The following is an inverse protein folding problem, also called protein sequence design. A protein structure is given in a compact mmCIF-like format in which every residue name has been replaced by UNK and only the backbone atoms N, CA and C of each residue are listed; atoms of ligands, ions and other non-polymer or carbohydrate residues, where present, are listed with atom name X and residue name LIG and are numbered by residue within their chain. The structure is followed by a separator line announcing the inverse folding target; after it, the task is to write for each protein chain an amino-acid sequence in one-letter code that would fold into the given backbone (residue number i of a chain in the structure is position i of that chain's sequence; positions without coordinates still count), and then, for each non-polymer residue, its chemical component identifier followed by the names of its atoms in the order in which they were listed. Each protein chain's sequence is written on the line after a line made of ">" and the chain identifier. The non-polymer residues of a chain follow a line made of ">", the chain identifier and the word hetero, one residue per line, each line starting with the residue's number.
data_IF_381539032165
#
_entry.id   IF_381539032165
#
_cell.length_a   1.000
_cell.length_b   1.000
_cell.length_c   1.000
_cell.angle_alpha   90.00
_cell.angle_beta   90.00
_cell.angle_gamma   90.00
#
_symmetry.space_group_name_H-M   'P 1'
#
loop_
_entity.id
_entity.type
_entity.pdbx_description
1 polymer ?
#
# COMPACT_ATOMS: atom_id res chain seq x y z
N UNK A 1 13.09 1.60 -46.09
CA UNK A 1 12.84 2.72 -44.69
C UNK A 1 11.67 3.17 -44.47
N UNK A 2 11.14 2.55 -43.93
CA UNK A 2 9.66 3.24 -43.00
C UNK A 2 9.94 4.49 -42.06
N UNK A 3 8.50 4.84 -42.55
CA UNK A 3 9.00 6.69 -42.28
C UNK A 3 7.98 6.51 -40.54
N UNK A 4 8.97 7.60 -39.93
CA UNK A 4 8.39 7.20 -38.05
C UNK A 4 7.13 7.84 -38.28
N UNK A 5 5.55 8.20 -37.99
CA UNK A 5 4.89 8.64 -37.77
C UNK A 5 5.35 9.74 -36.64
N UNK A 6 4.71 10.73 -36.54
CA UNK A 6 4.64 11.76 -35.12
C UNK A 6 3.84 11.76 -34.32
N UNK A 7 4.78 11.02 -32.82
CA UNK A 7 3.95 11.12 -31.54
C UNK A 7 3.47 12.31 -31.40
N UNK A 8 1.93 12.72 -31.19
CA UNK A 8 1.43 14.12 -30.92
C UNK A 8 1.39 13.79 -29.61
N UNK A 9 2.29 14.55 -28.66
CA UNK A 9 1.67 14.85 -27.39
C UNK A 9 0.79 15.71 -26.95
N UNK A 10 -0.49 14.72 -26.39
CA UNK A 10 -1.53 16.03 -25.87
C UNK A 10 -1.65 14.59 -24.53
N UNK A 11 -1.00 15.14 -23.54
CA UNK A 11 -1.25 14.98 -22.07
C UNK A 11 -2.50 15.14 -21.70
N UNK A 12 -3.58 14.56 -21.70
CA UNK A 12 -4.83 14.78 -21.02
C UNK A 12 -3.98 14.19 -19.92
N UNK A 13 -4.53 14.50 -18.26
CA UNK A 13 -4.55 13.97 -17.32
C UNK A 13 -4.94 12.91 -17.31
N UNK A 14 -4.25 11.35 -16.93
CA UNK A 14 -5.00 10.34 -16.99
C UNK A 14 -5.74 10.03 -15.56
N UNK A 15 -6.87 10.08 -16.01
CA UNK A 15 -7.88 9.57 -14.90
C UNK A 15 -7.52 8.00 -14.32
N UNK A 16 -6.80 7.82 -14.04
CA UNK A 16 -5.98 6.82 -13.67
C UNK A 16 -5.71 6.87 -11.90
N UNK A 17 -6.18 5.66 -11.57
CA UNK A 17 -5.86 5.28 -10.24
C UNK A 17 -4.41 4.29 -10.00
N UNK A 18 -3.55 4.73 -9.73
CA UNK A 18 -2.20 4.33 -9.85
C UNK A 18 -1.97 3.37 -8.58
N UNK A 19 -1.31 2.08 -8.61
CA UNK A 19 -1.12 1.05 -7.56
C UNK A 19 0.50 1.11 -7.75
N UNK A 20 1.24 1.19 -6.84
CA UNK A 20 2.54 0.66 -6.59
C UNK A 20 1.91 -0.65 -5.24
N UNK A 21 2.79 -1.83 -6.31
CA UNK A 21 3.19 -2.63 -5.55
C UNK A 21 4.72 -2.70 -4.83
N UNK A 22 4.88 -3.39 -3.81
CA UNK A 22 6.38 -3.16 -3.10
C UNK A 22 6.46 -4.45 -2.60
N UNK A 23 7.88 -5.07 -2.97
CA UNK A 23 8.08 -6.49 -2.48
C UNK A 23 8.80 -6.38 -1.16
N UNK A 24 8.84 -7.51 -0.15
CA UNK A 24 9.09 -7.69 1.01
C UNK A 24 10.78 -7.38 1.16
N UNK A 25 10.95 -7.89 -0.05
CA UNK A 25 12.86 -7.63 -0.13
C UNK A 25 13.35 -6.20 -0.70
N UNK A 26 12.16 -5.48 -1.11
CA UNK A 26 12.67 -3.83 -1.13
C UNK A 26 12.24 -3.34 0.16
N UNK A 27 11.03 -3.80 1.08
CA UNK A 27 10.96 -3.13 2.43
C UNK A 27 11.72 -3.66 3.69
N UNK A 28 12.46 -4.74 3.26
CA UNK A 28 13.79 -5.15 4.15
C UNK A 28 14.99 -4.38 4.37
N UNK A 29 15.41 -3.89 3.00
CA UNK A 29 16.66 -3.25 2.77
C UNK A 29 16.32 -1.46 3.17
N UNK A 30 15.11 -1.10 3.21
CA UNK A 30 14.82 -0.13 4.12
C UNK A 30 15.36 0.04 5.70
N UNK A 31 15.47 1.24 5.60
CA UNK A 31 15.21 1.73 8.17
C UNK A 31 13.78 2.07 7.43
N UNK A 32 13.23 1.88 9.12
CA UNK A 32 11.95 1.89 9.61
C UNK A 32 11.90 3.10 8.78
N UNK A 33 12.11 4.40 9.14
CA UNK A 33 11.87 5.73 8.59
C UNK A 33 11.96 5.83 7.00
N UNK A 34 12.82 4.68 6.36
CA UNK A 34 12.45 5.34 4.78
C UNK A 34 11.37 4.31 4.30
N UNK A 35 11.17 3.53 5.18
CA UNK A 35 10.02 2.57 4.53
C UNK A 35 8.73 3.78 5.16
N UNK A 36 8.61 4.34 6.02
CA UNK A 36 7.61 5.34 6.20
C UNK A 36 7.30 6.29 5.45
N UNK A 37 8.59 6.84 4.72
CA UNK A 37 8.58 7.95 3.84
C UNK A 37 7.93 7.50 2.68
N UNK A 38 8.46 6.44 2.26
CA UNK A 38 8.32 5.90 0.92
C UNK A 38 7.08 5.62 0.58
N UNK A 39 6.32 4.92 1.57
CA UNK A 39 4.74 5.41 1.83
C UNK A 39 4.10 6.20 1.80
N UNK A 40 4.43 7.04 2.65
CA UNK A 40 3.69 8.76 3.02
C UNK A 40 4.05 9.30 1.62
N UNK A 41 5.01 9.51 0.59
CA UNK A 41 4.92 10.16 -0.48
C UNK A 41 4.18 9.83 -1.41
N UNK A 42 4.17 7.54 -1.81
CA UNK A 42 2.90 7.56 -2.75
C UNK A 42 1.75 7.71 -2.68
N UNK A 43 1.25 7.79 -1.33
CA UNK A 43 -0.07 7.96 -0.56
C UNK A 43 -0.81 9.55 -0.90
N UNK A 44 0.19 10.22 -0.63
CA UNK A 44 0.62 11.65 -1.24
C UNK A 44 0.12 12.18 -2.30
N UNK A 45 0.63 11.61 -3.00
CA UNK A 45 0.39 11.60 -4.71
C UNK A 45 -0.89 10.78 -5.20
N UNK A 46 -1.86 10.40 -4.32
CA UNK A 46 -2.75 10.04 -4.48
C UNK A 46 -2.86 8.48 -4.78
N UNK A 47 -1.76 7.74 -4.74
CA UNK A 47 -1.19 6.92 -5.10
C UNK A 47 -2.14 5.43 -4.11
N UNK A 48 -2.72 3.90 -4.57
CA UNK A 48 -2.59 3.16 -3.87
C UNK A 48 -1.35 2.19 -3.21
N UNK A 49 -0.61 1.97 -2.06
CA UNK A 49 0.49 1.39 -2.20
C UNK A 49 -0.11 -0.11 -1.13
N UNK A 50 0.49 -1.42 -2.10
CA UNK A 50 1.02 -2.51 -1.53
C UNK A 50 1.74 -2.58 -0.90
N UNK A 51 2.00 -3.60 0.23
CA UNK A 51 2.74 -4.47 1.03
C UNK A 51 3.01 -5.91 0.65
N UNK A 52 3.92 -6.35 0.19
CA UNK A 52 3.58 -7.66 -0.14
C UNK A 52 3.92 -8.64 1.53
N UNK A 53 5.18 -7.52 2.07
CA UNK A 53 5.35 -8.37 3.34
C UNK A 53 5.15 -6.90 4.37
N UNK A 54 3.80 -7.10 5.11
CA UNK A 54 3.16 -5.80 6.00
C UNK A 54 4.76 -5.18 6.91
N UNK A 55 4.01 -3.82 7.41
CA UNK A 55 4.82 -3.12 8.10
C UNK A 55 4.98 -4.04 9.79
N UNK A 56 6.51 -4.16 10.86
CA UNK A 56 5.86 -4.34 11.71
C UNK A 56 4.81 -3.72 12.88
N UNK A 57 4.50 -3.91 13.65
CA UNK A 57 3.48 -3.43 15.05
C UNK A 57 4.61 -1.88 15.01
N UNK A 58 5.70 -2.28 15.46
CA UNK A 58 6.19 -0.24 15.95
C UNK A 58 6.45 0.56 14.71
N UNK A 59 6.38 -0.26 12.98
CA UNK A 59 6.65 0.56 12.01
C UNK A 59 5.19 1.21 11.93
N UNK A 60 4.16 0.43 11.90
CA UNK A 60 3.27 0.64 11.43
C UNK A 60 2.34 1.99 12.45
N UNK A 61 2.76 1.92 13.78
CA UNK A 61 2.24 2.95 14.66
C UNK A 61 3.05 4.52 14.16
N UNK A 62 4.43 4.18 13.90
CA UNK A 62 5.22 5.30 13.44
C UNK A 62 5.00 5.45 12.21
N UNK A 63 4.09 4.93 11.12
CA UNK A 63 3.61 5.22 10.27
C UNK A 63 2.25 6.56 10.56
N UNK A 64 1.35 5.82 11.35
CA UNK A 64 0.26 6.98 11.80
C UNK A 64 0.77 7.57 12.77
N UNK A 65 1.35 7.50 13.67
CA UNK A 65 2.03 9.07 14.38
C UNK A 65 2.49 10.12 13.07
N UNK A 66 3.54 10.14 12.19
CA UNK A 66 4.13 10.48 10.95
C UNK A 66 2.74 11.54 10.21
N UNK A 67 1.83 10.43 10.41
CA UNK A 67 1.07 10.92 9.03
C UNK A 67 0.07 11.64 10.45
N UNK A 68 0.09 11.33 11.13
CA UNK A 68 -1.00 12.78 11.97
C UNK A 68 -0.32 14.27 12.10
N UNK A 69 1.14 14.01 12.07
CA UNK A 69 1.97 15.24 11.79
C UNK A 69 1.82 15.82 10.04
N UNK A 70 1.55 15.44 9.17
CA UNK A 70 0.97 15.14 8.14
C UNK A 70 0.06 15.77 7.25
N UNK A 71 -0.83 15.77 8.22
CA UNK A 71 -2.32 16.19 7.44
C UNK A 71 -2.17 17.04 7.64
N UNK A 72 -3.27 17.46 6.63
CA UNK A 72 -3.09 19.23 5.79
C UNK A 72 -4.50 18.82 5.47
N UNK A 73 -5.93 20.41 5.57
CA UNK A 73 -7.15 19.85 4.85
C UNK A 73 -7.20 20.21 3.59
N UNK A 74 -6.02 21.10 2.86
CA UNK A 74 -6.22 20.86 1.49
C UNK A 74 -5.03 20.33 0.93
N UNK A 75 -3.82 19.42 1.12
CA UNK A 75 -3.01 18.71 0.44
C UNK A 75 -3.49 17.34 0.85
N UNK A 76 -3.72 17.04 2.19
CA UNK A 76 -3.54 15.25 2.73
C UNK A 76 -4.38 15.24 3.81
N UNK A 77 -5.30 14.24 3.57
CA UNK A 77 -6.28 14.14 4.09
C UNK A 77 -6.18 12.86 5.45
N UNK A 78 -4.86 12.36 4.95
CA UNK A 78 -4.45 10.97 5.79
C UNK A 78 -4.28 9.92 5.55
N UNK A 79 -4.20 8.41 5.98
CA UNK A 79 -4.04 7.18 5.06
C UNK A 79 -5.17 6.19 5.67
N UNK A 80 -5.36 5.38 4.80
CA UNK A 80 -6.21 4.29 5.39
C UNK A 80 -5.67 2.96 4.93
N UNK A 81 -5.41 2.23 6.20
CA UNK A 81 -4.72 1.02 6.25
C UNK A 81 -5.32 -0.60 6.72
N UNK A 82 -5.16 -1.11 6.08
CA UNK A 82 -6.03 -2.35 5.55
C UNK A 82 -4.77 -3.83 5.46
N UNK A 83 -4.51 -4.81 6.73
CA UNK A 83 -3.71 -5.76 6.27
C UNK A 83 -4.66 -7.49 6.42
N UNK A 84 -4.36 -8.36 4.81
CA UNK A 84 -4.75 -9.06 4.48
C UNK A 84 -3.66 -10.47 5.31
N UNK A 85 -4.49 -11.40 6.03
CA UNK A 85 -3.30 -12.70 5.85
C UNK A 85 -3.26 -13.58 4.87
N UNK A 86 -1.67 -14.12 4.94
CA UNK A 86 -1.63 -14.46 3.56
C UNK A 86 -2.32 -16.53 4.14
N UNK A 87 -2.68 -17.31 3.07
CA UNK A 87 -3.57 -18.49 3.85
C UNK A 87 -2.53 -19.54 3.58
N UNK A 88 -1.32 -19.40 3.22
CA UNK A 88 -0.14 -20.45 3.18
C UNK A 88 0.28 -21.30 4.67
N UNK A 89 -0.24 -20.50 5.60
CA UNK A 89 0.23 -21.27 6.82
C UNK A 89 -0.89 -21.98 7.45
N UNK A 90 -1.35 -22.92 7.02
CA UNK A 90 -2.59 -24.22 7.57
C UNK A 90 -1.44 -24.71 8.30
N UNK A 91 -0.64 -25.55 7.40
CA UNK A 91 0.47 -26.23 8.01
C UNK A 91 1.60 -26.59 9.42
N UNK A 92 2.08 -24.70 9.43
CA UNK A 92 3.06 -24.58 10.16
C UNK A 92 2.68 -24.01 11.73
N UNK A 93 1.18 -24.56 12.04
CA UNK A 93 0.66 -23.81 13.10
C UNK A 93 1.20 -23.73 14.53
N UNK A 94 1.51 -25.07 14.72
CA UNK A 94 2.52 -25.48 16.82
C UNK A 94 3.32 -25.14 17.06
N UNK A 95 4.30 -25.52 16.31
CA UNK A 95 5.75 -25.27 16.45
C UNK A 95 6.60 -24.21 16.29
N UNK A 96 6.07 -22.96 15.68
CA UNK A 96 7.13 -21.68 15.32
C UNK A 96 5.98 -21.05 16.22
N UNK A 97 4.87 -20.99 16.35
CA UNK A 97 4.05 -20.31 17.87
C UNK A 97 4.48 -20.36 19.09
N UNK A 98 5.14 -21.41 19.37
CA UNK A 98 6.11 -21.59 20.47
C UNK A 98 7.01 -21.07 20.41
N UNK A 99 7.73 -20.89 19.23
CA UNK A 99 9.11 -20.52 19.25
C UNK A 99 9.14 -18.91 18.91
N UNK A 100 8.45 -18.19 18.65
CA UNK A 100 7.78 -16.49 18.61
C UNK A 100 8.11 -16.18 17.38
N UNK A 101 8.14 -17.16 16.37
CA UNK A 101 8.22 -16.64 15.16
C UNK A 101 7.27 -16.53 14.08
N UNK A 102 6.14 -15.83 14.37
CA UNK A 102 5.22 -15.28 13.96
C UNK A 102 5.41 -14.30 13.01
N UNK A 103 6.47 -15.27 11.88
CA UNK A 103 6.18 -14.26 10.02
C UNK A 103 4.70 -14.66 9.46
N UNK A 104 3.71 -14.46 9.80
CA UNK A 104 2.71 -14.65 9.15
C UNK A 104 3.44 -13.20 8.02
N UNK A 105 3.49 -13.35 6.57
CA UNK A 105 3.50 -12.53 6.19
C UNK A 105 2.33 -12.05 5.51
N UNK A 106 1.54 -10.62 6.14
CA UNK A 106 0.59 -10.38 5.55
C UNK A 106 0.56 -9.01 4.50
N UNK A 107 -0.42 -9.23 3.80
CA UNK A 107 -0.06 -8.24 2.31
C UNK A 107 -1.06 -7.35 2.90
N UNK A 108 -0.57 -5.77 2.91
CA UNK A 108 -0.60 -4.99 3.34
C UNK A 108 -1.15 -4.14 2.66
N UNK A 109 -2.63 -2.67 2.54
CA UNK A 109 -2.92 -2.20 1.49
C UNK A 109 -3.00 -0.74 1.91
N UNK A 110 -2.19 0.45 1.46
CA UNK A 110 -2.48 1.51 2.27
C UNK A 110 -2.76 2.56 1.11
N UNK A 111 -3.60 3.53 1.04
CA UNK A 111 -4.18 4.03 0.06
C UNK A 111 -4.69 5.59 0.92
N UNK A 112 -5.43 6.65 0.26
CA UNK A 112 -5.37 8.19 0.92
C UNK A 112 -7.20 7.81 1.46
N UNK A 113 -6.79 8.60 2.81
CA UNK A 113 -8.03 8.31 3.66
C UNK A 113 -9.48 8.85 2.99
N UNK A 114 -9.30 9.45 2.18
CA UNK A 114 -10.92 9.84 0.82
C UNK A 114 -11.61 9.41 0.07
N UNK A 115 -10.18 8.18 -0.07
CA UNK A 115 -10.47 7.40 -1.43
C UNK A 115 -10.89 6.16 -1.89
N UNK A 116 -11.03 5.36 -0.38
CA UNK A 116 -11.27 3.81 0.30
C UNK A 116 -12.49 3.87 0.15
N UNK A 117 -13.67 3.33 -0.17
CA UNK A 117 -15.04 3.04 -0.34
C UNK A 117 -14.71 1.10 -0.25
N UNK A 118 -14.44 0.29 1.15
CA UNK A 118 -14.48 -0.98 0.86
C UNK A 118 -16.15 -1.42 0.50
N UNK A 119 -15.50 -2.18 -0.74
CA UNK A 119 -16.43 -2.66 -1.62
C UNK A 119 -15.86 -4.26 -1.07
N UNK A 120 -17.09 -4.55 -0.38
CA UNK A 120 -18.11 -6.25 -0.42
C UNK A 120 -16.53 -7.07 -0.80
N UNK A 121 -16.44 -8.17 -0.40
CA UNK A 121 -15.34 -8.85 -0.57
C UNK A 121 -14.82 -10.87 -0.25
N UNK A 122 -15.53 -11.65 -1.06
CA UNK A 122 -15.22 -12.95 -0.94
C UNK A 122 -13.80 -13.17 -0.67
N UNK A 123 -13.13 -14.47 -0.03
CA UNK A 123 -12.09 -14.50 0.17
C UNK A 123 -10.87 -14.84 -0.76
N UNK A 124 -10.97 -14.38 -2.04
CA UNK A 124 -10.02 -14.80 -3.28
C UNK A 124 -9.98 -13.67 -4.15
N UNK A 125 -10.18 -12.16 -3.43
CA UNK A 125 -10.37 -11.55 -4.38
C UNK A 125 -10.04 -9.58 -3.87
N UNK A 126 -9.33 -8.67 -3.91
CA UNK A 126 -9.11 -7.43 -3.44
C UNK A 126 -9.73 -6.48 -4.89
N UNK A 127 -10.46 -6.00 -4.06
CA UNK A 127 -11.02 -4.86 -5.57
C UNK A 127 -11.36 -3.32 -4.29
N UNK A 128 -10.87 -2.92 -4.74
CA UNK A 128 -10.97 -0.85 -4.68
C UNK A 128 -11.34 -0.57 -5.64
N UNK A 129 -12.56 0.20 -5.38
CA UNK A 129 -13.55 0.98 -6.32
C UNK A 129 -13.32 2.65 -5.64
N UNK A 130 -12.48 3.40 -6.22
CA UNK A 130 -12.65 4.69 -6.17
C UNK A 130 -13.64 5.62 -6.45
N UNK A 131 -14.24 6.25 -5.52
CA UNK A 131 -15.45 7.17 -6.43
C UNK A 131 -14.92 8.40 -6.65
N UNK A 132 -15.40 8.79 -7.98
CA UNK A 132 -15.50 9.98 -8.62
C UNK A 132 -15.87 11.31 -7.91
N UNK A 133 -15.29 12.20 -8.11
CA UNK A 133 -15.81 13.82 -7.72
C UNK A 133 -16.67 14.19 -9.09
#
# INVERSE_FOLDING_TARGET
>A
MPEATPSDSTTEPENGVQIDLISGSRMEGLRSMEKIRLILDGVRDGNIVILEEGLSPDEESKLIEVTMTEISPDEFSGIEIESYPHEEAADQSFLDRLMGRESTKKLTVIGPANQIETLHKDDQLISALVSRK
#
